data_IF_220426557133
#
_entry.id   IF_220426557133
#
_cell.length_a   1.000
_cell.length_b   1.000
_cell.length_c   1.000
_cell.angle_alpha   90.00
_cell.angle_beta   90.00
_cell.angle_gamma   90.00
#
_symmetry.space_group_name_H-M   'P 1'
#
loop_
_entity.id
_entity.type
_entity.pdbx_description
1 polymer ?
#
# COMPACT_ATOMS: atom_id res chain seq x y z
N UNK A 1 9.11 -12.61 14.52
CA UNK A 1 9.99 -13.63 14.00
C UNK A 1 11.27 -13.31 12.70
N UNK A 2 12.43 -13.51 13.05
CA UNK A 2 13.58 -13.06 12.55
C UNK A 2 14.34 -14.21 12.21
N UNK A 3 14.82 -14.25 11.41
CA UNK A 3 15.68 -15.43 10.74
C UNK A 3 16.95 -14.65 10.80
N UNK A 4 18.65 -15.36 10.83
CA UNK A 4 19.70 -15.26 10.81
C UNK A 4 20.11 -16.20 9.76
N UNK A 5 20.41 -16.06 8.28
CA UNK A 5 20.72 -16.80 7.34
C UNK A 5 21.72 -16.53 7.31
N UNK A 6 22.75 -17.80 7.02
CA UNK A 6 24.20 -17.68 6.36
C UNK A 6 24.91 -17.58 5.52
N UNK A 7 23.47 -17.28 4.19
CA UNK A 7 23.94 -16.71 2.90
C UNK A 7 22.54 -16.04 2.31
N UNK A 8 22.73 -15.39 1.25
CA UNK A 8 21.12 -14.81 0.33
C UNK A 8 20.72 -15.82 -0.38
N UNK A 9 21.52 -17.25 -0.55
CA UNK A 9 20.59 -18.30 -0.98
C UNK A 9 19.74 -18.79 -0.14
N UNK A 10 20.79 -18.98 1.82
CA UNK A 10 19.68 -19.49 2.18
C UNK A 10 18.21 -18.47 2.77
N UNK A 11 18.44 -17.77 3.14
CA UNK A 11 17.75 -16.29 3.12
C UNK A 11 16.22 -16.56 1.76
N UNK A 12 16.95 -16.68 0.86
CA UNK A 12 15.81 -16.74 -0.30
C UNK A 12 14.92 -18.29 -0.29
N UNK A 13 15.51 -19.56 0.38
CA UNK A 13 14.89 -20.34 0.01
C UNK A 13 13.90 -20.39 1.49
N UNK A 14 14.56 -19.78 2.62
CA UNK A 14 13.43 -19.77 3.79
C UNK A 14 12.33 -19.04 3.58
N UNK A 15 12.73 -17.96 2.75
CA UNK A 15 11.94 -17.09 2.77
C UNK A 15 10.45 -17.59 1.97
N UNK A 16 10.73 -18.28 0.76
CA UNK A 16 9.66 -18.84 0.24
C UNK A 16 8.91 -20.12 0.87
N UNK A 17 9.89 -20.66 1.92
CA UNK A 17 9.25 -21.51 3.21
C UNK A 17 7.98 -21.11 3.98
N UNK A 18 8.65 -19.66 4.33
CA UNK A 18 7.31 -18.75 5.02
C UNK A 18 6.65 -18.15 4.40
N UNK A 19 7.41 -17.89 3.39
CA UNK A 19 5.93 -17.40 2.02
C UNK A 19 4.62 -18.28 2.16
N UNK A 20 4.92 -19.92 1.71
CA UNK A 20 3.58 -20.99 1.85
C UNK A 20 3.29 -21.58 3.21
N UNK A 21 3.94 -20.70 4.69
CA UNK A 21 3.67 -21.54 5.52
C UNK A 21 2.41 -20.22 5.92
N UNK A 22 3.04 -18.71 5.64
CA UNK A 22 1.80 -17.93 5.27
C UNK A 22 0.29 -17.82 4.55
N UNK A 23 0.49 -19.31 3.69
CA UNK A 23 -0.68 -18.97 2.65
C UNK A 23 -1.39 -20.19 3.71
N UNK A 24 -0.98 -20.91 4.22
CA UNK A 24 -1.60 -22.35 5.00
C UNK A 24 -2.00 -21.11 6.42
N UNK A 25 -1.55 -20.56 6.99
CA UNK A 25 -1.61 -20.15 8.52
C UNK A 25 -3.07 -19.52 8.00
N UNK A 26 -3.31 -18.40 6.72
CA UNK A 26 -4.26 -17.67 6.73
C UNK A 26 -5.72 -18.61 5.77
N UNK A 27 -4.90 -19.72 5.10
CA UNK A 27 -6.38 -20.41 4.37
C UNK A 27 -6.77 -21.65 6.20
N UNK A 28 -5.71 -21.73 7.28
CA UNK A 28 -6.40 -22.02 8.53
C UNK A 28 -7.24 -21.35 9.17
N UNK A 29 -6.69 -20.30 9.14
CA UNK A 29 -7.27 -19.18 9.39
C UNK A 29 -8.77 -19.11 9.21
N UNK A 30 -9.27 -19.32 8.05
CA UNK A 30 -10.36 -19.53 7.32
C UNK A 30 -10.45 -18.28 6.52
N UNK A 31 -9.45 -17.57 6.14
CA UNK A 31 -9.30 -16.19 5.30
C UNK A 31 -8.66 -16.98 4.05
N UNK A 32 -8.93 -17.88 3.19
CA UNK A 32 -7.94 -18.55 2.14
C UNK A 32 -8.10 -17.38 0.74
N UNK A 33 -8.95 -16.47 0.97
CA UNK A 33 -9.01 -15.28 0.24
C UNK A 33 -7.98 -14.09 -0.20
N UNK A 34 -6.81 -14.39 1.22
CA UNK A 34 -5.47 -13.53 1.28
C UNK A 34 -4.70 -13.43 0.52
N UNK A 35 -4.45 -12.34 -0.19
CA UNK A 35 -3.74 -12.51 -1.67
C UNK A 35 -2.27 -11.72 -0.83
N UNK A 36 -0.76 -12.34 -1.24
CA UNK A 36 0.45 -11.32 -1.30
C UNK A 36 0.34 -11.25 -2.25
N UNK A 37 1.37 -9.77 -2.29
CA UNK A 37 1.28 -8.54 -2.93
C UNK A 37 2.80 -8.27 -2.63
N UNK A 38 3.48 -7.43 -3.85
CA UNK A 38 4.58 -7.01 -3.43
C UNK A 38 4.89 -6.09 -3.06
N UNK A 39 5.12 -5.73 -1.72
CA UNK A 39 5.32 -4.34 -1.22
C UNK A 39 6.81 -3.32 -1.01
N UNK A 40 6.79 -2.22 -1.27
CA UNK A 40 7.92 -1.56 -0.42
C UNK A 40 7.88 -1.91 0.86
N UNK A 41 9.41 -1.92 1.29
CA UNK A 41 10.28 -2.01 2.25
C UNK A 41 10.71 -1.09 3.09
N UNK A 42 10.05 0.27 2.70
CA UNK A 42 9.92 1.37 3.79
C UNK A 42 10.79 1.26 4.63
N UNK A 43 10.90 2.23 5.83
CA UNK A 43 12.10 2.28 6.81
C UNK A 43 12.49 0.69 7.48
N UNK A 44 11.93 -0.33 7.23
CA UNK A 44 12.22 -1.43 7.48
C UNK A 44 13.60 -1.93 6.75
N UNK A 45 13.67 -1.47 5.52
CA UNK A 45 14.65 -1.90 4.11
C UNK A 45 14.83 -2.89 3.92
N UNK A 46 15.69 -3.38 3.16
CA UNK A 46 15.95 -4.97 2.68
C UNK A 46 15.44 -4.69 1.03
N UNK A 47 15.75 -6.10 0.43
CA UNK A 47 15.63 -6.02 -1.10
C UNK A 47 14.89 -6.82 -1.67
N UNK A 48 13.82 -7.51 -0.91
CA UNK A 48 12.49 -7.87 -1.09
C UNK A 48 11.17 -7.56 0.04
N UNK A 49 9.93 -7.42 -0.30
CA UNK A 49 9.04 -7.36 0.86
C UNK A 49 7.70 -7.54 0.08
N UNK A 50 6.91 -8.56 1.41
CA UNK A 50 5.57 -9.18 0.17
C UNK A 50 4.57 -8.70 1.62
N UNK A 51 3.59 -8.61 1.00
CA UNK A 51 2.19 -8.05 2.54
C UNK A 51 1.59 -9.17 1.86
N UNK A 52 0.84 -9.36 3.14
CA UNK A 52 -0.42 -10.46 2.98
C UNK A 52 -2.05 -9.77 3.44
N UNK A 53 -2.85 -9.72 2.03
CA UNK A 53 -3.87 -8.67 1.88
C UNK A 53 -5.35 -9.20 2.20
N UNK A 54 -5.93 -8.92 2.83
CA UNK A 54 -7.40 -9.59 2.64
C UNK A 54 -8.33 -8.27 2.28
N UNK A 55 -8.72 -8.54 1.03
CA UNK A 55 -9.41 -7.62 0.37
C UNK A 55 -10.65 -7.27 0.61
N UNK A 56 -10.99 -6.13 1.31
CA UNK A 56 -12.32 -5.61 1.44
C UNK A 56 -11.87 -4.10 1.47
N UNK A 57 -13.51 -3.58 1.34
CA UNK A 57 -13.81 -2.03 0.91
C UNK A 57 -13.72 -1.29 2.12
N UNK A 58 -13.89 -2.18 3.24
CA UNK A 58 -12.76 -1.43 4.61
C UNK A 58 -11.22 -1.05 4.80
N UNK A 59 -10.53 -1.76 3.97
CA UNK A 59 -8.90 -1.81 4.26
C UNK A 59 -8.53 -0.07 4.33
N UNK A 60 -7.58 -0.47 4.71
CA UNK A 60 -6.97 1.24 4.41
C UNK A 60 -5.97 1.25 3.19
N UNK A 61 -5.08 0.00 3.30
CA UNK A 61 -4.17 0.28 1.95
C UNK A 61 -4.35 -0.07 0.69
N UNK A 62 -4.19 0.45 -0.12
CA UNK A 62 -4.85 0.25 -1.82
C UNK A 62 -3.75 -0.44 -2.64
N UNK A 63 -4.19 -1.52 -3.23
CA UNK A 63 -3.71 -2.86 -3.67
C UNK A 63 -4.54 -2.58 -5.03
N UNK A 64 -2.58 -3.06 -6.04
CA UNK A 64 -3.01 -2.70 -7.10
C UNK A 64 -3.39 -4.08 -7.90
N UNK A 65 -3.85 -4.57 -8.87
CA UNK A 65 -4.63 -6.02 -9.18
C UNK A 65 -4.11 -5.71 -10.67
N UNK A 66 -3.91 -7.03 -11.32
CA UNK A 66 -4.33 -7.26 -12.70
C UNK A 66 -4.95 -8.44 -12.73
N UNK A 67 -5.99 -8.57 -13.17
CA UNK A 67 -7.16 -10.51 -13.14
C UNK A 67 -6.47 -11.11 -14.40
N UNK A 68 -5.68 -9.83 -15.60
CA UNK A 68 -5.20 -10.51 -16.73
C UNK A 68 -4.12 -11.63 -16.81
N UNK A 69 -2.87 -11.08 -15.70
CA UNK A 69 -1.34 -11.50 -15.52
C UNK A 69 -1.57 -12.27 -14.00
N UNK A 70 -2.28 -11.59 -13.09
CA UNK A 70 -1.98 -12.21 -11.72
C UNK A 70 -0.81 -10.84 -10.72
N UNK A 71 -0.52 -9.87 -11.84
CA UNK A 71 -0.20 -9.14 -11.20
C UNK A 71 -0.73 -8.37 -9.93
N UNK A 72 -0.09 -8.24 -8.94
CA UNK A 72 -0.21 -7.75 -7.87
C UNK A 72 1.14 -6.81 -6.91
N UNK A 73 0.31 -5.91 -6.28
CA UNK A 73 1.50 -5.15 -5.77
C UNK A 73 0.75 -4.20 -4.63
N UNK A 74 0.80 -3.48 -3.70
CA UNK A 74 1.14 -2.36 -2.89
C UNK A 74 1.17 -1.16 -3.52
N UNK A 75 0.28 0.28 -3.40
CA UNK A 75 0.46 1.32 -3.90
C UNK A 75 1.91 1.80 -4.04
N UNK A 76 2.55 1.75 -3.01
CA UNK A 76 3.64 2.05 -3.04
C UNK A 76 4.89 1.21 -3.87
N UNK A 77 4.61 0.29 -4.20
CA UNK A 77 5.71 -0.36 -4.77
C UNK A 77 5.10 -0.35 -6.57
N UNK A 78 3.69 -0.31 -6.82
CA UNK A 78 3.46 -0.61 -7.75
C UNK A 78 4.13 0.35 -8.88
N UNK A 79 4.26 0.00 -10.42
CA UNK A 79 5.04 0.56 -10.85
C UNK A 79 4.05 1.28 -11.95
N UNK A 80 3.98 2.69 -12.10
CA UNK A 80 2.65 2.90 -13.28
C UNK A 80 3.45 3.40 -14.68
N UNK A 81 3.04 2.96 -15.67
CA UNK A 81 2.82 2.94 -17.29
C UNK A 81 2.46 4.06 -18.05
N UNK A 82 3.40 5.47 -18.32
CA UNK A 82 2.43 6.10 -19.35
C UNK A 82 2.10 5.42 -20.70
N UNK A 83 1.08 5.78 -20.68
CA UNK A 83 0.17 5.13 -22.28
C UNK A 83 0.12 6.35 -23.29
N UNK A 84 0.66 7.15 -23.00
CA UNK A 84 0.11 8.86 -24.04
C UNK A 84 1.14 8.72 -25.08
N UNK A 85 1.11 8.58 -26.17
CA UNK A 85 2.40 8.30 -27.27
C UNK A 85 2.57 9.89 -27.52
N UNK A 86 4.30 10.55 -27.37
CA UNK A 86 3.67 11.70 -28.68
C UNK A 86 3.10 12.12 -29.62
N UNK A 87 2.67 13.74 -30.05
CA UNK A 87 1.89 13.56 -30.99
C UNK A 87 2.90 13.63 -32.59
N UNK A 88 2.61 13.33 -33.33
CA UNK A 88 3.39 13.76 -34.41
C UNK A 88 3.91 15.03 -35.04
N UNK A 89 3.36 15.98 -34.70
CA UNK A 89 3.25 17.23 -34.89
C UNK A 89 3.75 18.09 -33.26
N UNK A 90 5.08 19.12 -33.13
CA UNK A 90 5.36 19.45 -32.01
C UNK A 90 5.22 21.31 -32.46
N UNK A 91 3.55 21.35 -31.51
CA UNK A 91 3.26 23.09 -31.76
C UNK A 91 4.90 23.96 -31.09
N UNK A 92 4.84 25.11 -31.66
CA UNK A 92 5.54 26.00 -30.54
C UNK A 92 5.20 26.39 -29.23
N UNK A 93 6.30 26.92 -28.59
CA UNK A 93 5.91 27.32 -27.27
C UNK A 93 5.73 28.24 -27.04
N UNK A 94 4.18 28.88 -26.44
CA UNK A 94 3.41 29.85 -26.65
C UNK A 94 3.33 30.69 -25.06
N UNK A 95 3.45 31.78 -24.81
CA UNK A 95 3.46 32.82 -23.12
C UNK A 95 2.31 33.15 -23.46
N UNK A 96 1.18 32.79 -22.68
CA UNK A 96 -0.03 32.82 -22.62
C UNK A 96 -0.35 33.52 -21.29
N UNK A 97 -1.46 35.00 -21.10
CA UNK A 97 -1.53 35.97 -20.10
C UNK A 97 -2.92 34.35 -19.82
N UNK A 98 -3.48 34.09 -18.71
CA UNK A 98 -4.45 33.83 -18.40
C UNK A 98 -4.84 33.96 -16.69
N UNK A 99 -5.59 35.03 -16.71
CA UNK A 99 -5.36 35.84 -15.26
C UNK A 99 -6.67 34.69 -14.86
N UNK A 100 -6.42 34.83 -13.67
CA UNK A 100 -6.49 33.73 -12.38
C UNK A 100 -7.51 32.72 -12.09
N UNK A 101 -6.08 31.86 -13.19
CA UNK A 101 -6.33 30.96 -13.46
C UNK A 101 -4.88 29.74 -12.59
N UNK A 102 -5.38 29.27 -11.85
CA UNK A 102 -4.08 28.55 -11.11
C UNK A 102 -4.31 27.23 -10.58
N UNK A 103 -5.20 26.14 -11.15
CA UNK A 103 -5.59 25.33 -11.33
C UNK A 103 -5.01 24.41 -12.69
N UNK A 104 -4.96 22.94 -12.50
CA UNK A 104 -4.53 21.91 -13.73
C UNK A 104 -6.08 22.28 -14.72
N UNK A 105 -6.78 21.96 -14.12
CA UNK A 105 -8.35 21.88 -14.11
C UNK A 105 -8.62 23.68 -15.00
N UNK A 106 -8.70 23.76 -14.28
CA UNK A 106 -8.95 25.64 -14.87
C UNK A 106 -8.19 25.53 -16.11
N UNK A 107 -6.62 25.46 -16.69
CA UNK A 107 -5.80 25.79 -17.32
C UNK A 107 -6.09 24.81 -18.60
N UNK A 108 -6.45 23.51 -18.22
CA UNK A 108 -7.74 23.30 -19.71
C UNK A 108 -8.32 23.42 -20.28
N UNK A 109 -9.06 23.89 -18.98
CA UNK A 109 -10.75 24.73 -19.79
C UNK A 109 -9.91 25.85 -20.22
N UNK A 110 -9.46 26.54 -20.26
CA UNK A 110 -8.57 27.73 -20.85
C UNK A 110 -8.26 27.23 -21.97
N UNK A 111 -7.68 26.37 -22.04
CA UNK A 111 -7.54 26.22 -23.53
C UNK A 111 -7.81 24.89 -24.19
N UNK A 112 -8.64 24.38 -23.54
CA UNK A 112 -9.80 23.76 -24.27
C UNK A 112 -8.94 22.29 -24.91
N UNK A 113 -8.31 21.59 -23.37
CA UNK A 113 -7.45 20.49 -23.68
C UNK A 113 -8.29 19.75 -22.47
N UNK A 114 -7.55 18.42 -22.16
CA UNK A 114 -7.74 17.45 -21.28
C UNK A 114 -6.19 17.56 -20.22
N UNK A 115 -6.48 17.45 -18.74
CA UNK A 115 -5.55 17.62 -17.96
C UNK A 115 -4.53 16.29 -17.94
N UNK A 116 -4.39 15.31 -19.02
CA UNK A 116 -3.33 14.38 -19.64
C UNK A 116 -2.52 15.22 -20.52
N UNK A 117 -2.63 16.55 -20.89
CA UNK A 117 -1.81 17.29 -21.71
C UNK A 117 -1.11 18.63 -20.92
N UNK A 118 -1.65 18.02 -19.52
CA UNK A 118 -0.59 19.48 -18.99
C UNK A 118 0.59 18.59 -18.02
N UNK A 119 1.33 19.64 -17.95
CA UNK A 119 2.56 19.37 -17.13
C UNK A 119 2.77 20.49 -15.77
N UNK A 120 2.78 19.72 -14.63
CA UNK A 120 2.44 20.33 -13.25
C UNK A 120 3.53 20.16 -12.29
N UNK A 121 3.92 21.05 -11.49
CA UNK A 121 4.57 20.97 -10.31
C UNK A 121 3.87 20.38 -8.83
N UNK A 122 4.95 19.41 -8.45
CA UNK A 122 4.51 19.39 -6.63
C UNK A 122 5.87 19.40 -6.84
N UNK A 123 5.76 20.61 -5.30
CA UNK A 123 6.59 20.97 -4.45
C UNK A 123 6.82 20.54 -2.92
N UNK A 124 7.61 20.09 -2.99
CA UNK A 124 8.15 19.38 -1.15
C UNK A 124 9.47 20.07 -0.80
N UNK A 125 9.53 19.76 0.58
CA UNK A 125 11.27 20.55 1.18
C UNK A 125 11.54 18.78 2.09
N UNK A 126 12.88 18.63 1.70
CA UNK A 126 13.36 17.67 2.64
C UNK A 126 13.38 17.79 3.58
N UNK A 127 13.20 16.81 4.87
CA UNK A 127 13.39 17.07 6.58
C UNK A 127 14.74 17.27 6.95
N UNK A 128 15.68 16.59 6.19
CA UNK A 128 17.05 17.03 6.32
C UNK A 128 17.47 18.17 6.13
N UNK A 129 17.04 19.49 5.40
CA UNK A 129 17.66 20.38 5.41
C UNK A 129 16.98 21.54 4.78
N UNK A 130 15.79 21.49 4.86
CA UNK A 130 14.44 22.47 4.03
C UNK A 130 14.49 22.23 2.53
N UNK A 131 15.50 21.87 1.93
CA UNK A 131 16.31 21.75 0.68
C UNK A 131 15.08 21.99 -0.36
N UNK A 132 14.32 22.29 -1.31
CA UNK A 132 13.40 22.18 -2.19
C UNK A 132 13.32 21.28 -3.41
N UNK A 133 12.15 20.22 -3.34
CA UNK A 133 12.06 19.08 -4.43
C UNK A 133 10.87 19.49 -5.09
N UNK A 134 11.34 19.96 -6.39
CA UNK A 134 9.98 19.82 -7.20
C UNK A 134 9.92 19.04 -8.65
N UNK A 135 8.87 18.39 -8.30
CA UNK A 135 8.87 16.80 -9.13
C UNK A 135 7.50 17.37 -10.10
N UNK A 136 8.21 17.58 -11.54
CA UNK A 136 7.26 17.74 -12.68
C UNK A 136 6.75 16.61 -12.67
N UNK A 137 5.60 16.11 -13.18
CA UNK A 137 4.58 15.10 -13.50
C UNK A 137 3.24 15.75 -14.29
N UNK A 138 2.75 14.58 -15.01
CA UNK A 138 1.57 14.88 -15.89
C UNK A 138 0.52 15.10 -15.12
N UNK A 139 -0.47 16.10 -15.51
CA UNK A 139 -1.97 17.01 -14.84
C UNK A 139 -2.74 16.08 -14.06
N UNK A 140 -2.99 15.40 -14.46
CA UNK A 140 -4.22 14.49 -14.14
C UNK A 140 -3.39 13.38 -12.97
N UNK A 141 -1.98 13.08 -12.67
CA UNK A 141 -1.66 12.34 -11.97
C UNK A 141 -0.87 12.82 -10.93
N UNK A 142 -1.13 11.79 -9.83
CA UNK A 142 -0.96 12.08 -8.39
C UNK A 142 0.94 11.55 -7.95
N UNK A 143 1.83 12.23 -7.25
CA UNK A 143 2.90 11.71 -6.72
C UNK A 143 2.10 10.42 -5.47
N UNK A 144 3.62 9.54 -6.24
CA UNK A 144 3.57 8.86 -4.33
C UNK A 144 4.98 9.04 -4.06
N UNK A 145 4.65 9.41 -2.64
CA UNK A 145 5.41 10.00 -1.64
C UNK A 145 6.39 9.16 -1.68
N UNK A 146 6.15 7.80 -1.31
CA UNK A 146 7.59 6.49 -1.15
C UNK A 146 8.17 6.63 -1.92
N UNK A 147 8.07 6.47 -3.34
CA UNK A 147 8.89 6.33 -4.80
C UNK A 147 9.73 7.27 -4.51
N UNK A 148 9.03 9.17 -4.00
CA UNK A 148 10.11 10.32 -4.01
C UNK A 148 11.40 10.06 -2.75
N UNK A 149 10.50 9.70 -1.72
CA UNK A 149 11.63 9.04 -0.55
C UNK A 149 12.33 8.70 -1.01
N UNK A 150 12.03 7.15 -1.77
CA UNK A 150 13.05 6.26 -1.69
C UNK A 150 13.94 6.76 -2.17
N UNK A 151 14.06 7.56 -3.71
CA UNK A 151 14.75 7.87 -4.68
C UNK A 151 15.65 8.79 -4.15
N UNK A 152 14.96 10.00 -3.00
CA UNK A 152 16.19 10.98 -2.75
C UNK A 152 16.91 10.48 -1.53
N UNK A 153 16.34 9.36 -0.60
CA UNK A 153 16.85 8.77 0.47
C UNK A 153 16.85 9.95 2.08
N UNK A 154 15.67 10.84 1.82
CA UNK A 154 15.29 11.44 2.69
C UNK A 154 13.86 11.52 2.67
N UNK A 155 13.29 11.96 4.14
CA UNK A 155 11.83 12.00 4.08
C UNK A 155 11.56 13.69 3.64
N UNK A 156 10.35 13.81 3.25
CA UNK A 156 9.83 15.07 2.88
C UNK A 156 8.71 15.29 3.68
N UNK A 157 8.44 16.99 3.31
CA UNK A 157 6.81 17.44 3.86
C UNK A 157 6.48 18.59 2.88
N UNK A 158 5.05 18.79 2.59
CA UNK A 158 5.19 19.85 2.28
C UNK A 158 5.75 21.26 2.05
N UNK A 159 5.77 21.43 0.30
CA UNK A 159 6.43 22.80 0.86
C UNK A 159 5.92 23.76 1.09
N UNK A 160 6.75 24.93 2.20
CA UNK A 160 6.06 26.22 2.16
C UNK A 160 6.90 27.23 1.33
N UNK A 161 6.12 27.54 0.24
CA UNK A 161 6.80 28.33 -1.31
C UNK A 161 6.64 30.13 -0.15
N UNK A 162 7.89 30.84 -0.54
CA UNK A 162 7.71 32.17 0.45
C UNK A 162 8.25 32.60 -0.86
N UNK A 163 8.12 33.82 -0.73
CA UNK A 163 8.78 35.57 -1.76
C UNK A 163 9.91 34.80 -2.10
N UNK A 164 10.70 35.03 -0.93
CA UNK A 164 12.37 34.56 -1.40
C UNK A 164 13.31 33.76 -2.20
N UNK A 165 12.00 32.32 -2.50
CA UNK A 165 12.31 30.90 -2.91
C UNK A 165 12.29 30.97 -4.27
N UNK A 166 11.50 31.90 -4.86
CA UNK A 166 11.48 32.49 -6.18
C UNK A 166 10.46 32.04 -7.10
N UNK A 167 9.50 31.05 -6.34
CA UNK A 167 8.55 30.26 -6.78
C UNK A 167 7.47 30.47 -7.00
N UNK A 168 6.69 30.93 -7.93
CA UNK A 168 5.27 31.23 -7.83
C UNK A 168 3.81 30.39 -7.80
N UNK A 169 3.70 29.91 -6.61
CA UNK A 169 2.90 29.47 -6.66
C UNK A 169 1.60 29.27 -7.22
N UNK A 170 1.03 28.20 -8.11
CA UNK A 170 -0.10 28.39 -9.81
C UNK A 170 0.24 28.33 -10.49
N UNK A 171 1.89 28.78 -10.71
CA UNK A 171 2.54 29.15 -11.89
C UNK A 171 3.95 28.38 -12.31
N UNK A 172 4.09 27.76 -11.25
CA UNK A 172 5.36 26.81 -11.87
C UNK A 172 5.98 25.74 -12.80
N UNK A 173 6.46 26.10 -13.84
CA UNK A 173 6.78 25.16 -14.78
C UNK A 173 8.49 24.82 -15.31
N UNK A 174 8.90 24.17 -16.13
CA UNK A 174 10.22 23.39 -16.55
C UNK A 174 10.94 24.55 -16.83
N UNK A 175 10.71 25.52 -17.82
CA UNK A 175 10.96 26.07 -18.92
C UNK A 175 11.38 27.47 -18.13
N UNK A 176 12.61 28.09 -17.78
CA UNK A 176 12.91 28.86 -17.15
C UNK A 176 12.61 29.03 -15.64
N UNK A 177 12.51 28.06 -15.45
CA UNK A 177 12.80 27.68 -13.47
C UNK A 177 13.64 28.11 -13.09
N UNK A 178 13.88 29.02 -11.93
CA UNK A 178 14.51 29.90 -11.05
C UNK A 178 14.28 29.93 -9.73
N UNK A 179 14.83 29.21 -8.72
CA UNK A 179 14.63 28.91 -7.17
C UNK A 179 16.41 29.89 -6.76
N UNK A 180 15.93 30.39 -5.97
CA UNK A 180 17.11 30.90 -5.36
C UNK A 180 17.25 30.09 -3.51
N UNK A 181 16.95 28.65 -3.65
CA UNK A 181 17.04 28.32 -2.62
C UNK A 181 17.70 26.84 -3.07
N UNK A 182 18.38 25.97 -2.24
CA UNK A 182 18.72 25.01 -2.19
C UNK A 182 17.69 24.30 -2.73
N UNK A 183 17.76 23.27 -3.90
CA UNK A 183 17.33 22.58 -4.45
C UNK A 183 17.29 21.53 -5.41
N UNK A 184 16.51 20.20 -5.90
CA UNK A 184 16.61 19.23 -6.67
C UNK A 184 15.75 19.82 -7.60
N UNK A 185 15.63 19.97 -9.21
CA UNK A 185 14.11 19.37 -10.15
C UNK A 185 14.41 18.29 -10.26
N UNK A 186 12.87 17.42 -10.40
CA UNK A 186 12.93 16.04 -10.99
C UNK A 186 11.94 15.77 -11.58
N UNK A 187 11.37 14.59 -12.54
CA UNK A 187 10.95 14.59 -13.43
C UNK A 187 10.08 12.90 -13.86
N UNK A 188 8.83 13.14 -13.69
CA UNK A 188 8.04 12.19 -13.94
C UNK A 188 8.20 11.27 -15.55
N UNK A 189 8.31 9.80 -15.44
CA UNK A 189 8.43 9.01 -16.42
C UNK A 189 6.79 9.39 -17.19
N UNK A 190 5.78 9.90 -16.76
CA UNK A 190 5.12 10.41 -17.23
C UNK A 190 5.24 11.45 -18.61
N UNK A 191 5.71 12.50 -18.60
CA UNK A 191 6.30 13.32 -19.32
C UNK A 191 7.26 12.51 -20.42
N UNK A 192 7.77 11.71 -20.09
CA UNK A 192 9.49 11.21 -21.27
C UNK A 192 8.82 11.67 -22.57
N UNK A 193 8.95 12.40 -23.29
CA UNK A 193 8.93 12.35 -25.14
C UNK A 193 7.95 13.13 -25.05
N UNK A 194 7.17 13.38 -24.15
CA UNK A 194 5.83 14.16 -24.60
C UNK A 194 5.71 15.63 -25.02
N UNK A 195 4.99 15.67 -25.65
CA UNK A 195 5.01 17.74 -26.35
C UNK A 195 3.47 18.01 -26.00
N UNK A 196 3.55 19.29 -27.09
CA UNK A 196 2.16 20.07 -27.07
C UNK A 196 1.30 20.11 -25.22
N UNK A 197 2.18 20.65 -24.45
CA UNK A 197 1.66 20.20 -23.28
C UNK A 197 1.36 21.49 -22.54
N UNK A 198 0.77 22.03 -22.11
CA UNK A 198 0.23 23.42 -20.98
C UNK A 198 1.10 22.89 -19.75
N UNK A 199 1.79 24.50 -19.25
CA UNK A 199 2.57 24.36 -17.72
C UNK A 199 2.33 25.57 -17.61
N UNK A 200 2.83 25.81 -16.34
CA UNK A 200 3.05 27.41 -15.78
C UNK A 200 4.20 28.00 -16.26
N UNK A 201 4.55 29.49 -16.96
CA UNK A 201 5.15 30.39 -17.09
C UNK A 201 6.53 30.66 -15.69
N UNK A 202 6.41 30.78 -15.15
CA UNK A 202 7.19 30.90 -13.74
C UNK A 202 6.49 32.56 -13.79
N UNK A 203 5.84 33.04 -13.91
CA UNK A 203 5.12 34.28 -13.90
C UNK A 203 3.68 34.40 -13.62
N UNK A 204 3.22 35.39 -12.41
CA UNK A 204 2.16 35.27 -12.15
C UNK A 204 1.16 35.89 -13.51
N UNK A 205 0.03 35.26 -13.45
CA UNK A 205 -1.08 34.89 -14.51
C UNK A 205 -0.49 34.73 -15.84
N UNK A 206 0.39 33.61 -16.07
CA UNK A 206 1.19 33.39 -17.46
C UNK A 206 1.03 31.28 -17.13
N UNK A 207 0.63 31.40 -18.15
CA UNK A 207 0.82 29.93 -18.81
C UNK A 207 1.49 29.63 -19.84
N UNK A 208 2.23 28.37 -20.06
CA UNK A 208 3.18 28.45 -21.46
C UNK A 208 2.07 27.25 -21.94
N UNK A 209 1.65 27.36 -23.42
CA UNK A 209 1.12 26.68 -24.12
C UNK A 209 1.92 25.83 -25.47
N UNK A 210 2.08 24.40 -25.21
CA UNK A 210 2.83 23.98 -26.78
C UNK A 210 4.59 23.25 -26.45
N UNK A 211 4.13 23.45 -24.79
CA UNK A 211 5.64 22.57 -24.59
C UNK A 211 6.66 21.62 -25.11
N UNK A 212 7.27 21.23 -25.57
CA UNK A 212 7.97 19.61 -25.82
C UNK A 212 8.52 19.60 -24.89
N UNK A 213 8.77 18.75 -24.18
CA UNK A 213 9.68 17.95 -23.23
C UNK A 213 11.21 17.96 -23.79
N UNK A 214 11.25 17.57 -25.00
CA UNK A 214 12.64 17.22 -25.77
C UNK A 214 12.89 18.20 -26.32
N UNK A 215 12.54 19.06 -26.49
CA UNK A 215 12.73 20.86 -27.40
C UNK A 215 13.53 22.10 -26.17
N UNK A 216 12.51 21.42 -24.91
CA UNK A 216 12.63 23.20 -24.14
C UNK A 216 13.20 22.51 -22.69
N UNK A 217 13.27 21.31 -22.47
CA UNK A 217 13.73 20.82 -21.18
C UNK A 217 14.69 20.37 -21.44
N UNK A 218 16.30 20.77 -21.24
CA UNK A 218 17.21 19.99 -21.37
C UNK A 218 17.59 19.25 -20.21
N UNK A 219 18.60 18.08 -20.27
CA UNK A 219 19.04 17.29 -19.60
C UNK A 219 17.96 16.95 -18.22
N UNK A 220 16.93 16.60 -18.67
CA UNK A 220 15.76 16.32 -18.28
C UNK A 220 15.84 14.84 -17.58
N UNK A 221 16.21 14.16 -16.09
CA UNK A 221 16.14 12.75 -15.47
C UNK A 221 14.90 12.33 -15.40
N UNK A 222 13.98 11.21 -16.22
CA UNK A 222 12.74 10.45 -15.99
C UNK A 222 12.48 9.69 -15.10
N UNK A 223 11.89 9.64 -13.85
CA UNK A 223 11.77 8.34 -12.86
C UNK A 223 10.55 8.31 -12.68
N UNK A 224 9.99 7.00 -12.28
CA UNK A 224 8.64 6.73 -11.75
C UNK A 224 8.36 7.02 -10.17
N UNK A 225 7.36 8.48 -10.53
CA UNK A 225 7.40 8.69 -9.12
C UNK A 225 5.37 8.78 -9.11
N UNK A 226 4.82 7.86 -9.89
CA UNK A 226 3.23 8.80 -10.00
C UNK A 226 2.74 8.11 -9.45
N UNK A 227 1.33 7.44 -8.46
CA UNK A 227 0.87 6.90 -8.13
C UNK A 227 0.50 5.85 -9.46
N UNK A 228 0.16 4.85 -9.29
CA UNK A 228 -0.94 3.54 -10.32
C UNK A 228 -2.43 3.99 -10.27
N UNK A 229 -3.30 4.28 -11.47
CA UNK A 229 -4.71 4.72 -11.06
C UNK A 229 -5.33 3.55 -11.83
N UNK A 230 -6.47 3.33 -11.76
CA UNK A 230 -7.56 2.37 -12.16
C UNK A 230 -8.08 2.87 -13.54
N UNK A 231 -7.76 1.30 -14.11
CA UNK A 231 -7.59 1.17 -15.97
C UNK A 231 -6.49 1.39 -16.08
N UNK A 232 -5.39 2.08 -15.57
CA UNK A 232 -3.59 2.19 -15.93
C UNK A 232 -3.41 0.99 -16.50
N UNK A 233 -2.02 1.10 -17.30
CA UNK A 233 -1.25 -0.31 -18.03
C UNK A 233 -1.01 -1.06 -17.00
N UNK A 234 -0.92 -2.33 -16.56
CA UNK A 234 -0.58 -3.15 -16.04
C UNK A 234 1.47 -3.29 -16.20
N UNK A 235 2.01 -2.88 -15.40
CA UNK A 235 3.03 -3.45 -16.05
C UNK A 235 3.88 -4.59 -16.05
N UNK A 236 3.15 -5.94 -15.64
CA UNK A 236 3.52 -7.45 -15.83
C UNK A 236 3.10 -7.56 -17.55
N UNK A 237 2.00 -7.31 -18.10
CA UNK A 237 0.90 -7.58 -19.21
C UNK A 237 1.21 -6.96 -20.28
N UNK A 238 1.65 -5.42 -19.68
CA UNK A 238 1.34 -4.57 -20.96
C UNK A 238 -0.23 -4.18 -21.32
N UNK A 239 -1.43 -4.57 -20.67
CA UNK A 239 -3.04 -4.20 -20.94
C UNK A 239 -3.31 -2.92 -20.22
N UNK A 240 -4.60 -2.38 -20.11
CA UNK A 240 -4.95 -1.54 -19.58
C UNK A 240 -6.21 -2.37 -18.38
N UNK A 241 -5.63 -3.27 -17.66
CA UNK A 241 -6.37 -3.80 -16.72
C UNK A 241 -5.73 -3.81 -15.28
N UNK A 242 -5.36 -2.78 -15.12
CA UNK A 242 -5.62 -2.36 -13.40
C UNK A 242 -6.42 -2.02 -13.19
N UNK A 243 -6.98 -2.80 -11.64
CA UNK A 243 -7.98 -2.64 -10.99
C UNK A 243 -7.00 -2.35 -9.78
N UNK A 244 -7.68 -1.03 -9.06
CA UNK A 244 -7.26 -1.09 -7.38
C UNK A 244 -8.52 -1.24 -6.77
N UNK A 245 -8.11 -2.12 -5.54
CA UNK A 245 -8.80 -2.38 -4.15
C UNK A 245 -8.20 -2.17 -3.05
N UNK A 246 -8.89 -2.24 -2.02
CA UNK A 246 -9.45 -1.96 -1.02
C UNK A 246 -8.24 -3.26 0.01
N UNK A 247 -7.43 -2.70 0.82
CA UNK A 247 -7.63 -4.28 1.73
C UNK A 247 -6.63 -3.79 3.50
N UNK A 248 -6.98 -5.19 3.83
CA UNK A 248 -6.40 -5.36 5.55
C UNK A 248 -4.87 -5.82 5.21
N UNK A 249 -4.40 -4.93 6.04
CA UNK A 249 -2.22 -6.10 5.96
C UNK A 249 -2.50 -6.55 7.45
N UNK A 250 -2.81 -8.17 6.83
CA UNK A 250 -2.42 -9.28 8.03
C UNK A 250 -1.45 -9.63 8.57
N UNK A 251 -0.51 -9.91 7.37
CA UNK A 251 1.08 -10.54 7.72
C UNK A 251 1.68 -9.47 6.55
N UNK A 252 3.65 -9.47 6.97
CA UNK A 252 4.36 -9.38 6.04
C UNK A 252 5.61 -10.17 6.20
N UNK A 253 6.28 -10.16 5.24
CA UNK A 253 7.32 -10.77 5.22
C UNK A 253 8.60 -9.93 4.29
N UNK A 254 9.48 -9.80 4.94
CA UNK A 254 10.66 -9.06 4.77
C UNK A 254 12.32 -9.82 4.40
N UNK A 255 12.96 -9.73 3.40
CA UNK A 255 14.69 -10.17 3.27
C UNK A 255 15.44 -8.45 3.82
N UNK A 256 15.64 -8.54 5.11
CA UNK A 256 16.11 -7.09 5.59
C UNK A 256 18.00 -7.55 5.24
N UNK A 257 18.41 -8.06 4.34
CA UNK A 257 19.51 -8.24 4.41
C UNK A 257 20.94 -8.08 5.54
N UNK A 258 21.77 -7.40 5.81
CA UNK A 258 22.73 -6.88 6.64
C UNK A 258 22.14 -5.82 7.56
N UNK A 259 21.23 -5.10 7.06
CA UNK A 259 21.12 -3.69 7.48
C UNK A 259 21.20 -3.68 8.99
N UNK A 260 20.40 -4.10 9.93
CA UNK A 260 20.66 -4.57 11.55
C UNK A 260 21.55 -4.61 12.28
N UNK A 261 22.21 -6.69 11.03
CA UNK A 261 23.27 -7.13 12.12
C UNK A 261 24.78 -6.37 11.48
N UNK A 262 24.67 -5.37 10.86
CA UNK A 262 25.94 -4.88 11.01
C UNK A 262 25.44 -3.47 11.66
N UNK A 263 24.61 -3.05 12.27
CA UNK A 263 24.51 -2.02 13.03
C UNK A 263 24.37 -2.28 14.44
N UNK A 264 24.41 -3.54 14.71
CA UNK A 264 24.06 -4.35 15.92
C UNK A 264 25.77 -4.94 16.02
N UNK A 265 26.67 -4.81 15.16
CA UNK A 265 27.86 -5.80 15.20
C UNK A 265 28.00 -6.81 15.30
N UNK A 266 26.26 -7.68 15.10
CA UNK A 266 26.66 -9.05 15.47
C UNK A 266 27.28 -9.97 14.29
N UNK A 267 28.02 -10.91 14.62
CA UNK A 267 28.98 -11.60 14.00
C UNK A 267 28.79 -12.90 14.38
N UNK A 268 28.86 -13.93 13.50
CA UNK A 268 29.57 -15.39 13.77
C UNK A 268 31.01 -16.07 13.14
N UNK A 269 31.02 -17.10 13.38
CA UNK A 269 32.48 -17.46 12.84
C UNK A 269 31.80 -18.70 11.72
N UNK A 270 31.64 -19.09 11.32
CA UNK A 270 31.70 -19.48 9.87
C UNK A 270 32.64 -21.42 10.10
N UNK A 271 32.44 -22.11 9.28
CA UNK A 271 33.12 -23.26 9.19
C UNK A 271 34.67 -23.25 9.10
N UNK A 272 35.12 -22.37 8.56
CA UNK A 272 36.15 -22.19 7.62
C UNK A 272 37.31 -20.90 9.09
N UNK A 273 36.48 -20.34 9.78
CA UNK A 273 37.31 -19.44 11.10
C UNK A 273 36.97 -18.40 10.81
N UNK A 274 36.53 -17.97 9.81
CA UNK A 274 36.13 -16.38 9.22
C UNK A 274 34.97 -15.77 10.02
N UNK A 275 35.36 -14.43 10.54
CA UNK A 275 34.24 -13.69 11.15
C UNK A 275 32.97 -13.15 9.95
N UNK A 276 31.88 -13.79 9.76
CA UNK A 276 30.70 -12.97 8.60
C UNK A 276 29.60 -12.32 9.20
N UNK A 277 28.84 -11.50 8.95
CA UNK A 277 27.92 -10.59 9.38
C UNK A 277 26.43 -11.55 9.33
N UNK A 278 25.28 -12.27 9.74
CA UNK A 278 24.64 -13.09 9.53
C UNK A 278 23.57 -11.82 8.61
N UNK A 279 22.97 -12.41 7.63
CA UNK A 279 21.93 -12.22 6.89
C UNK A 279 20.28 -12.57 7.37
N UNK A 280 19.55 -11.31 7.57
CA UNK A 280 18.21 -11.64 8.44
C UNK A 280 16.87 -11.48 7.01
N UNK A 281 15.85 -12.37 7.68
CA UNK A 281 14.71 -12.01 7.13
C UNK A 281 13.96 -11.42 8.27
N UNK A 282 12.75 -11.04 7.79
CA UNK A 282 11.55 -10.46 9.19
C UNK A 282 9.92 -10.94 8.89
N UNK A 283 9.33 -11.42 9.49
CA UNK A 283 8.16 -11.93 9.57
C UNK A 283 7.38 -12.15 10.72
N UNK A 284 6.01 -11.09 9.79
CA UNK A 284 5.40 -10.76 11.05
C UNK A 284 3.57 -11.48 10.49
N UNK A 285 3.04 -11.46 11.31
CA UNK A 285 1.28 -11.81 11.70
C UNK A 285 1.08 -10.79 12.93
N UNK A 286 0.26 -9.76 12.79
CA UNK A 286 -0.62 -9.35 13.47
C UNK A 286 -1.23 -9.96 14.35
N UNK A 287 -1.73 -10.68 15.17
CA UNK A 287 -2.48 -11.89 15.77
C UNK A 287 -3.88 -11.15 15.88
N UNK A 288 -3.98 -9.50 16.57
CA UNK A 288 -5.31 -8.91 16.89
C UNK A 288 -5.76 -8.79 15.22
N UNK A 289 -4.99 -8.10 14.84
CA UNK A 289 -5.43 -7.82 13.61
C UNK A 289 -6.14 -8.76 11.97
N UNK A 290 -5.10 -10.24 12.25
CA UNK A 290 -5.69 -11.05 11.87
C UNK A 290 -7.19 -11.91 12.36
N UNK A 291 -7.59 -11.57 13.62
CA UNK A 291 -8.84 -11.90 14.27
C UNK A 291 -9.89 -11.04 14.08
N UNK A 292 -9.70 -9.29 13.90
CA UNK A 292 -10.35 -8.47 13.13
C UNK A 292 -10.93 -8.72 11.88
N UNK A 293 -9.56 -9.25 11.30
CA UNK A 293 -10.17 -9.68 9.74
C UNK A 293 -10.74 -10.95 9.64
N UNK A 294 -10.62 -11.62 10.30
CA UNK A 294 -11.58 -13.21 10.17
C UNK A 294 -12.99 -12.70 10.55
N UNK A 295 -13.58 -11.79 11.32
CA UNK A 295 -14.88 -11.35 11.59
C UNK A 295 -14.99 -10.35 10.78
N UNK A 296 -14.30 -9.68 10.00
CA UNK A 296 -14.69 -8.91 8.58
C UNK A 296 -15.17 -9.61 7.70
N UNK A 297 -14.32 -10.94 7.17
CA UNK A 297 -14.44 -11.59 6.30
C UNK A 297 -16.08 -12.55 6.61
N UNK A 298 -15.92 -13.27 7.82
CA UNK A 298 -16.92 -13.78 8.38
C UNK A 298 -18.03 -13.44 9.16
N UNK A 299 -19.10 -12.79 9.07
CA UNK A 299 -19.94 -11.79 9.78
C UNK A 299 -21.72 -11.80 9.31
N UNK A 300 -22.44 -11.67 9.86
CA UNK A 300 -23.94 -10.97 9.48
C UNK A 300 -23.90 -9.84 10.49
N UNK A 301 -25.12 -9.99 10.13
CA UNK A 301 -26.22 -9.14 10.68
C UNK A 301 -26.22 -9.07 12.36
N UNK A 302 -25.70 -10.05 12.69
CA UNK A 302 -26.08 -10.62 14.48
C UNK A 302 -24.57 -10.34 15.40
N UNK A 303 -24.05 -10.60 14.56
CA UNK A 303 -22.48 -11.03 14.85
C UNK A 303 -21.10 -11.43 14.00
N UNK A 304 -20.22 -11.89 14.32
CA UNK A 304 -19.15 -12.65 13.65
C UNK A 304 -19.79 -14.18 13.37
N UNK A 305 -18.82 -14.56 12.68
CA UNK A 305 -19.18 -16.47 12.32
C UNK A 305 -17.98 -16.89 12.54
N UNK A 306 -17.28 -17.49 13.52
CA UNK A 306 -15.92 -17.74 13.62
C UNK A 306 -15.79 -19.13 12.81
N UNK A 307 -14.60 -19.37 11.83
CA UNK A 307 -14.45 -20.76 11.44
C UNK A 307 -14.06 -21.40 12.31
N UNK A 308 -14.16 -22.48 12.20
CA UNK A 308 -14.27 -24.09 13.63
C UNK A 308 -12.72 -23.84 13.99
N UNK A 309 -11.83 -23.76 12.99
CA UNK A 309 -10.01 -23.88 13.53
C UNK A 309 -9.88 -22.88 14.19
N UNK A 310 -10.47 -21.89 14.35
CA UNK A 310 -9.95 -20.44 15.69
C UNK A 310 -11.08 -20.17 16.50
N UNK A 311 -12.47 -21.02 16.17
CA UNK A 311 -13.13 -20.47 17.27
C UNK A 311 -12.65 -20.65 18.70
N UNK A 312 -12.92 -19.60 19.65
CA UNK A 312 -12.65 -19.84 21.04
C UNK A 312 -13.45 -20.95 21.80
N UNK A 313 -14.49 -21.14 21.03
CA UNK A 313 -15.30 -22.57 21.63
C UNK A 313 -15.62 -23.30 20.33
N UNK A 314 -15.90 -24.44 20.37
CA UNK A 314 -16.60 -25.15 19.08
C UNK A 314 -18.27 -25.14 19.14
N UNK A 315 -18.66 -25.43 20.45
CA UNK A 315 -20.08 -24.87 20.51
C UNK A 315 -20.53 -24.11 21.64
N UNK A 316 -21.94 -23.50 21.66
CA UNK A 316 -22.32 -23.06 22.68
C UNK A 316 -23.78 -23.41 23.01
N UNK A 317 -23.51 -24.40 24.32
CA UNK A 317 -24.40 -25.16 24.55
C UNK A 317 -25.40 -24.02 25.60
N UNK A 318 -27.12 -23.39 24.97
CA UNK A 318 -27.61 -23.11 25.52
C UNK A 318 -28.73 -23.92 26.80
N UNK A 319 -28.78 -23.88 27.81
CA UNK A 319 -29.84 -24.28 28.77
C UNK A 319 -30.94 -23.73 28.72
N UNK A 320 -31.79 -24.02 28.09
CA UNK A 320 -33.11 -23.02 27.89
C UNK A 320 -34.28 -23.64 28.87
N UNK A 321 -34.34 -22.44 29.87
CA UNK A 321 -35.53 -22.92 31.18
C UNK A 321 -34.13 -24.03 31.95
N UNK A 322 -33.03 -23.26 32.62
CA UNK A 322 -32.44 -23.88 33.51
C UNK A 322 -33.11 -24.39 35.01
N UNK A 323 -34.19 -23.88 35.32
CA UNK A 323 -34.98 -23.88 36.40
C UNK A 323 -35.52 -25.11 36.06
N UNK A 324 -35.92 -25.38 34.99
CA UNK A 324 -36.56 -27.31 35.01
C UNK A 324 -35.31 -27.94 35.18
N UNK A 325 -35.64 -28.91 36.23
CA UNK A 325 -34.65 -29.64 36.65
C UNK A 325 -34.24 -30.48 35.62
N UNK A 326 -35.22 -31.64 35.00
CA UNK A 326 -34.57 -32.46 33.86
C UNK A 326 -33.98 -32.08 32.64
N UNK A 327 -34.25 -30.23 32.30
CA UNK A 327 -33.34 -29.73 31.18
C UNK A 327 -32.07 -29.62 32.00
N UNK A 328 -31.95 -29.08 33.24
CA UNK A 328 -30.45 -28.72 33.59
C UNK A 328 -29.69 -30.46 33.50
N UNK A 329 -30.17 -31.16 34.48
CA UNK A 329 -29.87 -32.51 34.16
C UNK A 329 -28.99 -33.40 33.24
N UNK A 330 -30.27 -33.00 31.54
CA UNK A 330 -30.02 -32.99 30.64
C UNK A 330 -28.47 -32.26 30.16
N UNK A 331 -28.72 -31.22 30.02
CA UNK A 331 -27.52 -30.23 29.66
C UNK A 331 -26.28 -30.24 30.45
N UNK A 332 -26.33 -30.94 31.90
CA UNK A 332 -25.34 -30.81 32.79
C UNK A 332 -24.57 -32.32 32.34
N UNK A 333 -25.16 -33.58 31.99
CA UNK A 333 -24.63 -34.54 31.07
C UNK A 333 -24.37 -34.66 30.16
N UNK A 334 -25.02 -33.41 28.87
CA UNK A 334 -24.29 -33.57 27.37
C UNK A 334 -22.96 -32.55 27.83
N UNK A 335 -22.88 -31.79 28.44
CA UNK A 335 -22.04 -30.84 28.58
C UNK A 335 -20.34 -31.66 28.82
N UNK A 336 -20.50 -32.54 29.98
CA UNK A 336 -19.44 -32.86 30.63
C UNK A 336 -19.31 -34.07 29.15
N UNK A 337 -20.27 -35.07 28.82
CA UNK A 337 -19.96 -35.88 27.72
C UNK A 337 -19.02 -35.40 26.57
N UNK A 338 -19.36 -33.73 26.17
CA UNK A 338 -18.61 -33.01 25.10
C UNK A 338 -17.15 -32.71 25.61
N UNK A 339 -17.39 -32.42 26.77
CA UNK A 339 -15.87 -31.93 27.52
C UNK A 339 -14.76 -33.30 27.67
N UNK A 340 -15.54 -34.71 27.76
CA UNK A 340 -14.36 -35.94 27.91
C UNK A 340 -14.59 -36.22 26.33
N UNK A 341 -15.04 -35.84 25.21
CA UNK A 341 -14.81 -36.21 23.95
C UNK A 341 -13.58 -35.22 23.37
N UNK A 342 -13.54 -34.01 24.02
CA UNK A 342 -12.58 -32.89 23.72
C UNK A 342 -13.06 -31.76 23.21
N UNK A 343 -14.32 -31.82 23.16
CA UNK A 343 -14.99 -30.60 22.57
C UNK A 343 -14.86 -29.48 23.59
N UNK A 344 -14.50 -28.50 23.26
CA UNK A 344 -14.71 -27.34 23.63
C UNK A 344 -15.93 -26.19 23.57
N UNK A 345 -16.49 -26.23 24.73
CA UNK A 345 -17.86 -25.79 25.01
C UNK A 345 -18.14 -24.67 26.11
N UNK A 346 -19.11 -23.48 25.57
CA UNK A 346 -19.03 -23.00 26.64
C UNK A 346 -20.80 -23.35 26.69
N UNK A 347 -21.28 -23.13 28.45
CA UNK A 347 -22.27 -23.37 28.46
C UNK A 347 -23.15 -22.39 29.27
N UNK A 348 -24.08 -22.08 28.63
CA UNK A 348 -24.84 -21.01 29.45
C UNK A 348 -25.89 -21.44 29.96
N UNK A 349 -26.11 -21.33 31.02
CA UNK A 349 -27.00 -22.08 32.31
C UNK A 349 -27.55 -20.80 33.13
N UNK A 350 -27.55 -19.49 32.74
CA UNK A 350 -28.03 -18.32 33.12
C UNK A 350 -29.80 -18.66 33.55
N UNK A 351 -30.76 -18.08 33.94
CA UNK A 351 -31.93 -17.92 34.23
C UNK A 351 -32.36 -16.65 33.55
N UNK A 352 -32.46 -16.42 32.04
CA UNK A 352 -32.75 -15.85 31.45
C UNK A 352 -33.75 -16.32 30.37
N UNK A 353 -34.23 -15.33 29.48
CA UNK A 353 -35.34 -15.46 28.47
C UNK A 353 -34.56 -16.32 27.55
N UNK A 354 -34.98 -17.28 26.69
CA UNK A 354 -34.18 -17.77 25.51
C UNK A 354 -33.78 -17.32 24.16
N UNK A 355 -34.59 -15.95 24.10
CA UNK A 355 -34.53 -14.66 23.13
C UNK A 355 -32.83 -13.97 23.66
N UNK A 356 -32.78 -13.87 25.15
CA UNK A 356 -31.52 -13.11 25.37
C UNK A 356 -30.32 -14.35 25.06
N UNK A 357 -30.35 -15.50 25.34
CA UNK A 357 -29.27 -16.67 25.10
C UNK A 357 -28.89 -16.81 23.60
N UNK A 358 -29.95 -16.69 22.74
CA UNK A 358 -29.73 -16.87 21.67
C UNK A 358 -28.87 -15.54 20.91
N UNK A 359 -29.15 -14.33 21.01
CA UNK A 359 -28.77 -13.43 20.55
C UNK A 359 -27.54 -12.82 21.57
N UNK A 360 -27.38 -13.47 22.47
CA UNK A 360 -26.22 -13.44 23.28
C UNK A 360 -25.06 -14.50 22.51
N UNK A 361 -25.50 -15.71 21.73
CA UNK A 361 -24.75 -16.83 20.90
C UNK A 361 -24.47 -16.29 20.09
N UNK A 362 -24.78 -15.81 18.98
CA UNK A 362 -25.27 -14.93 17.69
C UNK A 362 -24.37 -14.12 18.09
N UNK A 363 -23.86 -12.89 18.93
CA UNK A 363 -23.02 -12.00 19.20
C UNK A 363 -21.58 -12.88 19.49
N UNK A 364 -21.52 -14.29 19.79
CA UNK A 364 -20.18 -14.69 20.17
C UNK A 364 -19.51 -15.61 19.01
N UNK A 365 -21.12 -15.64 18.30
CA UNK A 365 -20.38 -16.38 16.89
C UNK A 365 -19.90 -17.92 17.27
N UNK A 366 -20.03 -18.56 18.03
CA UNK A 366 -19.51 -19.63 18.06
C UNK A 366 -20.29 -20.77 16.78
N UNK A 367 -19.50 -21.71 16.24
CA UNK A 367 -19.79 -22.49 14.99
C UNK A 367 -21.38 -23.28 15.44
N UNK A 368 -21.31 -23.32 16.48
CA UNK A 368 -22.57 -24.49 16.64
C UNK A 368 -22.83 -24.14 17.98
#
# INVERSE_FOLDING_TARGET
VCSSDLSQEDLEQYYQRVHKAYERIFERAGIPEVVSVASDSGMMGGSLSHEFMLLTPIGEDSIVLCDDCGYKANMEAAENISDIPRAAESAELEKVHTPNIHTIEDICEFFGDKTNNSCKAVVYQKNSDDSYVVVFIRGDLEINETKLVNYLGDQIHAAVITEECGLNAGYIGPVGLHINAPHVVLYDKSLEGRNNLSCGANEEEYHFKGLDMERDVKDAEYHDFAKVYEGGICPKCGKKTVRISKGIEVGNIFQLGTKYTKSMKMTYVDKDGERQTPIMGCYGIGVGRLAAAVCEAHHDEYGPIWPKEIAPWQVHLCAVRPDNEEVKAFADDLYEKMQNAGIEVIYDDRTVSAGVMFADADLLGIPL
#
